data_IF_250933117525
#
_entry.id   IF_250933117525
#
_cell.length_a   1.000
_cell.length_b   1.000
_cell.length_c   1.000
_cell.angle_alpha   90.00
_cell.angle_beta   90.00
_cell.angle_gamma   90.00
#
_symmetry.space_group_name_H-M   'P 1'
#
loop_
_entity.id
_entity.type
_entity.pdbx_description
1 polymer ?
#
# COMPACT_ATOMS: atom_id res chain seq x y z
N UNK A 1 -22.13 2.73 -1.47
CA UNK A 1 -21.60 2.51 -0.36
C UNK A 1 -21.17 3.92 -0.12
N UNK A 2 -22.05 4.39 1.50
CA UNK A 2 -22.00 5.71 1.93
C UNK A 2 -20.53 5.74 2.64
N UNK A 3 -19.86 7.57 2.96
CA UNK A 3 -18.73 7.64 2.91
C UNK A 3 -18.54 6.74 4.83
N UNK A 4 -19.21 6.68 5.46
CA UNK A 4 -18.63 6.01 6.68
C UNK A 4 -18.53 4.76 6.73
N UNK A 5 -19.01 3.95 5.77
CA UNK A 5 -18.54 2.55 5.88
C UNK A 5 -17.65 2.19 5.08
N UNK A 6 -17.54 3.39 4.05
CA UNK A 6 -16.54 3.28 3.15
C UNK A 6 -14.96 3.47 4.16
N UNK A 7 -14.82 4.63 5.20
CA UNK A 7 -14.28 4.47 6.07
C UNK A 7 -13.82 3.41 7.02
N UNK A 8 -14.98 2.93 7.45
CA UNK A 8 -14.92 2.04 8.44
C UNK A 8 -14.13 0.17 7.67
N UNK A 9 -14.44 0.53 6.70
CA UNK A 9 -13.99 -0.80 5.83
C UNK A 9 -12.48 -0.24 5.87
N UNK A 10 -12.20 0.63 5.12
CA UNK A 10 -11.02 0.67 5.10
C UNK A 10 -9.86 0.94 6.55
N UNK A 11 -10.37 1.70 7.28
CA UNK A 11 -9.67 1.65 8.83
C UNK A 11 -9.36 -0.37 9.08
N UNK A 12 -10.38 -0.73 9.17
CA UNK A 12 -10.27 -2.04 9.19
C UNK A 12 -9.35 -2.92 8.63
N UNK A 13 -9.50 -2.90 7.44
CA UNK A 13 -8.65 -3.29 6.66
C UNK A 13 -7.12 -3.13 6.65
N UNK A 14 -7.23 -1.69 6.80
CA UNK A 14 -5.77 -0.85 7.20
C UNK A 14 -5.57 -1.49 8.20
N UNK A 15 -5.93 -1.55 9.46
CA UNK A 15 -5.80 -2.25 10.54
C UNK A 15 -4.97 -3.81 10.49
N UNK A 16 -5.76 -4.71 9.66
CA UNK A 16 -5.07 -5.97 9.11
C UNK A 16 -3.97 -6.29 8.60
N UNK A 17 -3.56 -5.20 7.93
CA UNK A 17 -2.47 -4.86 7.32
C UNK A 17 -1.20 -4.95 7.98
N UNK A 18 -1.33 -4.49 9.25
CA UNK A 18 -0.33 -4.75 10.32
C UNK A 18 0.11 -5.88 10.78
N UNK A 19 -0.73 -6.81 10.47
CA UNK A 19 -0.31 -8.10 10.41
C UNK A 19 0.56 -8.68 9.07
N UNK A 20 0.43 -8.19 8.45
CA UNK A 20 0.86 -8.76 7.59
C UNK A 20 3.10 -8.85 7.12
N UNK A 21 3.37 -7.77 8.09
CA UNK A 21 4.78 -7.70 8.11
C UNK A 21 5.02 -8.58 8.90
N UNK A 22 4.71 -8.81 10.18
CA UNK A 22 5.33 -10.00 10.97
C UNK A 22 5.01 -11.72 10.61
N UNK A 23 3.71 -11.54 9.64
CA UNK A 23 3.82 -12.56 9.16
C UNK A 23 4.24 -13.10 7.59
N UNK A 24 4.75 -12.10 7.08
CA UNK A 24 5.70 -12.31 5.76
C UNK A 24 7.22 -12.19 6.53
N UNK A 25 7.33 -11.69 7.78
CA UNK A 25 9.00 -12.23 8.38
C UNK A 25 8.89 -13.29 8.97
N UNK A 26 7.94 -13.93 9.33
CA UNK A 26 8.32 -15.59 9.85
C UNK A 26 8.34 -16.09 8.43
N UNK A 27 7.73 -16.37 7.56
CA UNK A 27 7.38 -17.12 6.55
C UNK A 27 8.77 -16.95 5.82
N UNK A 28 9.35 -15.73 5.75
CA UNK A 28 10.54 -15.16 5.11
C UNK A 28 12.16 -15.98 6.39
N UNK A 29 11.77 -16.36 7.56
CA UNK A 29 12.74 -17.12 8.04
C UNK A 29 12.84 -18.80 7.30
N UNK A 30 11.53 -19.03 6.91
CA UNK A 30 11.62 -20.32 6.28
C UNK A 30 12.23 -20.55 5.09
N UNK A 31 11.54 -19.82 4.02
CA UNK A 31 11.87 -19.64 2.52
C UNK A 31 12.63 -18.49 2.05
N UNK A 32 13.19 -17.93 3.03
CA UNK A 32 13.98 -16.51 2.33
C UNK A 32 13.09 -15.53 2.15
N UNK A 33 13.64 -13.90 2.08
CA UNK A 33 12.99 -13.07 2.12
C UNK A 33 12.28 -12.75 0.71
N UNK A 34 12.95 -12.65 -0.21
CA UNK A 34 12.29 -12.54 -1.36
C UNK A 34 11.14 -13.87 -1.84
N UNK A 35 11.53 -14.84 -1.89
CA UNK A 35 10.35 -16.32 -1.44
C UNK A 35 9.35 -16.23 -0.70
N UNK A 36 9.45 -15.54 -0.31
CA UNK A 36 7.90 -15.07 1.15
C UNK A 36 7.21 -13.91 0.65
N UNK A 37 8.25 -12.87 -0.13
CA UNK A 37 7.42 -12.08 -0.75
C UNK A 37 6.72 -12.80 -1.71
N UNK A 38 7.08 -13.73 -2.42
CA UNK A 38 6.96 -14.06 -4.01
C UNK A 38 5.52 -15.34 -3.78
N UNK A 39 5.67 -15.89 -2.85
CA UNK A 39 4.62 -16.40 -2.18
C UNK A 39 3.77 -16.08 -1.64
N UNK A 40 3.52 -14.99 -1.07
CA UNK A 40 2.44 -13.56 -0.61
C UNK A 40 1.88 -13.21 -1.64
N UNK A 41 2.62 -12.72 -3.29
CA UNK A 41 2.21 -12.46 -4.23
C UNK A 41 1.78 -13.58 -5.02
N UNK A 42 1.96 -14.58 -4.71
CA UNK A 42 1.10 -15.64 -5.68
C UNK A 42 0.10 -16.00 -5.03
N UNK A 43 -0.05 -16.32 -4.07
CA UNK A 43 -1.68 -16.89 -2.70
C UNK A 43 -2.29 -15.23 -3.19
N UNK A 44 -1.79 -14.00 -3.01
CA UNK A 44 -2.68 -13.15 -3.53
C UNK A 44 -3.76 -13.00 -4.36
N UNK A 45 -2.77 -13.21 -6.22
CA UNK A 45 -2.96 -13.27 -7.42
C UNK A 45 -3.97 -14.47 -7.33
N UNK A 46 -3.84 -15.62 -6.73
CA UNK A 46 -4.96 -16.90 -6.85
C UNK A 46 -6.49 -16.28 -6.04
N UNK A 47 -6.36 -15.37 -5.31
CA UNK A 47 -7.55 -14.74 -4.32
C UNK A 47 -8.17 -13.94 -5.03
N UNK A 48 -7.53 -12.94 -5.95
CA UNK A 48 -7.42 -11.96 -6.57
C UNK A 48 -8.50 -12.72 -8.15
N UNK A 49 -7.97 -13.46 -8.48
CA UNK A 49 -7.95 -13.94 -9.45
C UNK A 49 -9.42 -14.71 -9.80
N UNK A 50 -9.30 -15.35 -8.04
CA UNK A 50 -11.37 -16.26 -8.05
C UNK A 50 -12.13 -14.41 -7.97
N UNK A 51 -12.01 -13.48 -7.40
CA UNK A 51 -12.65 -12.57 -6.83
C UNK A 51 -12.92 -11.92 -8.08
N UNK A 52 -11.74 -11.55 -8.96
CA UNK A 52 -12.57 -11.34 -10.43
C UNK A 52 -13.04 -12.06 -11.50
N UNK A 53 -12.73 -13.09 -11.20
CA UNK A 53 -13.64 -14.15 -11.87
C UNK A 53 -15.18 -13.96 -11.59
N UNK A 54 -15.11 -13.98 -10.25
CA UNK A 54 -16.97 -13.50 -10.02
C UNK A 54 -17.48 -12.03 -10.25
N UNK A 55 -16.40 -11.39 -10.29
CA UNK A 55 -16.98 -9.86 -10.69
C UNK A 55 -17.97 -9.38 -11.23
N UNK A 56 -18.52 -8.48 -11.48
CA UNK A 56 -19.40 -7.98 -13.03
C UNK A 56 -18.71 -8.04 -14.12
N UNK A 57 -18.85 -8.54 -15.05
CA UNK A 57 -17.87 -8.91 -16.30
C UNK A 57 -16.87 -9.69 -16.24
N UNK A 58 -16.69 -10.52 -15.18
CA UNK A 58 -15.34 -11.23 -15.22
C UNK A 58 -14.40 -11.22 -15.54
N UNK A 59 -13.42 -11.98 -16.17
CA UNK A 59 -12.13 -12.28 -16.67
C UNK A 59 -12.08 -11.60 -18.30
N UNK A 60 -13.08 -11.33 -18.53
CA UNK A 60 -13.15 -11.09 -20.03
C UNK A 60 -13.10 -9.60 -20.46
N UNK A 61 -13.40 -8.50 -18.98
CA UNK A 61 -12.90 -7.32 -18.78
C UNK A 61 -11.39 -6.88 -19.07
N UNK A 62 -10.92 -8.04 -18.07
CA UNK A 62 -9.15 -7.75 -18.45
C UNK A 62 -8.64 -7.64 -19.66
N UNK A 63 -9.27 -7.95 -20.71
CA UNK A 63 -8.77 -7.79 -22.60
C UNK A 63 -8.84 -6.47 -22.37
N UNK A 64 -9.30 -5.42 -22.19
CA UNK A 64 -9.62 -3.93 -22.15
C UNK A 64 -7.76 -3.30 -21.78
N UNK A 65 -7.27 -3.96 -20.63
CA UNK A 65 -6.30 -3.73 -19.88
C UNK A 65 -5.09 -3.25 -20.92
N UNK A 66 -4.77 -3.44 -22.47
CA UNK A 66 -3.97 -2.75 -23.30
C UNK A 66 -4.61 -1.23 -23.95
N UNK A 67 -6.03 -0.95 -23.81
CA UNK A 67 -6.37 0.67 -23.81
C UNK A 67 -6.50 1.35 -22.51
N UNK A 68 -5.84 1.19 -21.48
CA UNK A 68 -5.37 1.30 -20.87
C UNK A 68 -3.07 1.51 -20.75
N UNK A 69 -3.42 3.14 -20.63
CA UNK A 69 -2.00 3.79 -19.98
C UNK A 69 -0.83 3.11 -19.92
N UNK A 70 0.19 2.39 -20.29
CA UNK A 70 1.33 1.31 -19.97
C UNK A 70 1.70 1.74 -18.37
N UNK A 71 1.42 2.88 -18.04
CA UNK A 71 1.46 3.33 -16.59
C UNK A 71 0.65 2.90 -15.55
N UNK A 72 -0.70 2.38 -15.85
CA UNK A 72 -1.34 1.97 -15.07
C UNK A 72 -1.53 0.66 -15.09
N UNK A 73 -0.32 -0.17 -15.68
CA UNK A 73 -0.17 -1.32 -15.30
C UNK A 73 1.56 -1.83 -14.48
N UNK A 74 1.76 -0.78 -14.50
CA UNK A 74 3.12 -0.64 -13.16
C UNK A 74 2.47 -0.68 -11.79
N UNK A 75 1.65 -0.26 -11.50
CA UNK A 75 0.96 -0.42 -9.89
C UNK A 75 0.75 -1.92 -9.01
N UNK A 76 1.43 -3.24 -9.93
CA UNK A 76 1.76 -4.20 -9.26
C UNK A 76 3.33 -4.05 -9.16
N UNK A 77 3.84 -3.69 -9.63
CA UNK A 77 5.69 -3.49 -9.08
C UNK A 77 5.80 -2.31 -7.58
N UNK A 78 4.99 -1.55 -7.75
CA UNK A 78 4.54 -0.87 -6.47
C UNK A 78 4.31 -1.59 -5.50
N UNK A 79 3.36 -2.70 -5.33
CA UNK A 79 3.62 -3.57 -4.46
C UNK A 79 4.47 -4.35 -4.34
N UNK A 80 5.25 -5.21 -5.06
CA UNK A 80 6.49 -5.62 -5.10
C UNK A 80 7.31 -5.10 -3.87
N UNK A 81 7.95 -3.84 -4.82
CA UNK A 81 8.90 -2.85 -4.22
C UNK A 81 8.47 -2.52 -2.62
N UNK A 82 7.16 -2.44 -2.29
CA UNK A 82 6.81 -2.34 -0.77
C UNK A 82 6.97 -3.51 0.05
N UNK A 83 6.03 -4.68 -0.63
CA UNK A 83 6.61 -5.88 0.32
C UNK A 83 7.83 -5.86 0.78
N UNK A 84 8.57 -6.08 -0.08
CA UNK A 84 9.90 -6.51 -0.28
C UNK A 84 10.88 -5.30 0.67
N UNK A 85 10.95 -3.88 0.34
CA UNK A 85 11.28 -2.74 1.09
C UNK A 85 10.98 -3.45 2.92
N UNK A 86 9.47 -3.39 3.22
CA UNK A 86 8.82 -3.94 4.68
C UNK A 86 9.56 -4.89 5.09
N UNK A 87 9.89 -6.13 4.32
CA UNK A 87 10.47 -7.35 4.64
C UNK A 87 11.79 -7.70 5.12
N UNK A 88 12.59 -6.25 4.69
CA UNK A 88 13.75 -6.08 5.17
C UNK A 88 13.90 -4.90 6.29
N UNK A 89 13.03 -3.93 6.40
CA UNK A 89 12.97 -3.12 7.57
C UNK A 89 12.10 -3.27 8.79
N UNK A 90 11.14 -4.71 8.62
CA UNK A 90 10.33 -4.88 9.58
C UNK A 90 11.67 -5.37 10.59
N UNK A 91 12.91 -5.94 10.37
CA UNK A 91 13.86 -6.45 11.03
C UNK A 91 14.41 -5.05 11.99
N UNK A 92 14.65 -4.21 11.72
CA UNK A 92 15.14 -2.75 12.22
C UNK A 92 14.39 -1.92 12.78
N UNK A 93 12.72 -1.53 12.35
CA UNK A 93 12.07 -0.85 12.57
C UNK A 93 10.98 -1.21 13.54
N UNK A 94 11.09 -2.97 13.77
CA UNK A 94 9.34 -3.42 13.91
C UNK A 94 8.19 -3.33 13.12
N UNK A 95 7.42 -3.85 13.74
CA UNK A 95 5.59 -3.55 12.83
C UNK A 95 5.56 -2.35 12.76
N UNK A 96 5.39 -1.82 14.17
CA UNK A 96 5.15 -0.31 14.47
C UNK A 96 5.72 0.71 13.35
N UNK A 97 6.76 1.30 14.14
CA UNK A 97 7.90 1.86 12.88
C UNK A 97 8.29 1.76 11.46
N UNK A 98 7.63 0.48 10.93
CA UNK A 98 7.67 -0.02 9.30
C UNK A 98 5.66 0.98 8.95
N UNK A 99 5.04 0.72 9.60
CA UNK A 99 4.06 0.76 9.63
C UNK A 99 3.48 2.86 9.70
N UNK A 100 4.12 3.04 10.53
CA UNK A 100 4.52 4.72 11.00
C UNK A 100 5.08 5.38 9.38
N UNK A 101 6.38 4.68 9.03
CA UNK A 101 6.99 5.30 7.93
C UNK A 101 6.39 5.02 6.81
N UNK A 102 5.58 4.19 6.59
CA UNK A 102 5.03 3.88 5.24
C UNK A 102 4.13 4.69 5.17
N UNK A 103 2.77 4.97 5.97
CA UNK A 103 1.81 5.88 6.24
C UNK A 103 2.05 7.41 5.70
N UNK A 104 3.20 7.88 6.68
CA UNK A 104 4.14 9.06 6.33
C UNK A 104 4.09 8.98 5.12
N UNK A 105 4.96 8.10 4.36
CA UNK A 105 5.40 8.29 2.84
C UNK A 105 4.13 8.49 1.51
N UNK A 106 3.26 7.57 2.35
CA UNK A 106 2.02 7.40 1.63
C UNK A 106 1.23 8.70 1.08
N UNK A 107 1.25 9.25 2.47
CA UNK A 107 0.21 10.91 2.65
C UNK A 107 1.29 12.03 2.26
N UNK A 108 2.69 11.88 2.48
CA UNK A 108 3.68 12.86 1.88
C UNK A 108 3.36 12.80 0.23
N UNK A 109 3.05 11.68 -0.43
CA UNK A 109 3.01 11.46 -1.30
C UNK A 109 1.75 11.86 -2.42
N UNK A 110 0.90 11.60 -1.44
CA UNK A 110 -0.38 11.91 -2.03
C UNK A 110 -0.69 13.36 -2.31
N UNK A 111 0.07 14.00 -0.90
CA UNK A 111 -0.31 15.00 -1.07
C UNK A 111 0.76 16.39 -2.36
N UNK A 112 2.04 15.69 -2.68
CA UNK A 112 2.10 15.86 -3.69
C UNK A 112 1.66 15.88 -5.33
N UNK A 113 1.07 14.07 -5.33
CA UNK A 113 -0.07 14.01 -6.71
C UNK A 113 -0.90 14.54 -6.54
N UNK A 114 -1.68 14.97 -5.35
CA UNK A 114 -2.85 16.15 -5.28
C UNK A 114 -2.16 17.42 -5.83
N UNK A 115 -1.25 17.79 -5.66
CA UNK A 115 -1.03 19.24 -6.07
C UNK A 115 -0.31 18.95 -7.42
N UNK A 116 0.17 18.38 -7.83
CA UNK A 116 0.39 18.33 -9.09
C UNK A 116 -0.53 17.52 -10.34
N UNK A 117 -1.25 16.90 -9.77
CA UNK A 117 -2.51 16.20 -10.70
C UNK A 117 -1.66 14.92 -11.31
N UNK A 118 -1.13 14.49 -11.05
CA UNK A 118 -0.16 13.11 -11.53
C UNK A 118 -1.07 12.29 -11.52
N UNK A 119 -1.20 11.82 -12.70
CA UNK A 119 -2.07 10.82 -13.34
C UNK A 119 -3.69 11.27 -13.51
N UNK A 120 -4.22 12.32 -14.16
CA UNK A 120 -5.31 12.56 -14.07
C UNK A 120 -6.20 12.75 -12.64
N UNK A 121 -5.26 13.15 -11.40
CA UNK A 121 -6.58 13.00 -10.24
C UNK A 121 -6.49 14.91 -10.16
N UNK A 122 -8.35 14.90 -9.52
CA UNK A 122 -8.19 16.17 -9.07
C UNK A 122 -6.89 17.26 -8.98
N UNK A 123 -6.68 18.22 -8.86
CA UNK A 123 -6.18 18.70 -8.62
C UNK A 123 -6.44 19.53 -7.51
N UNK A 124 -5.60 19.50 -6.33
CA UNK A 124 -5.70 20.06 -4.82
C UNK A 124 -4.81 21.12 -4.15
N UNK A 125 -5.36 22.24 -4.23
CA UNK A 125 -3.90 23.19 -3.98
C UNK A 125 -3.38 22.56 -2.31
N UNK A 126 -1.71 22.57 -1.92
CA UNK A 126 -1.63 22.58 -0.89
C UNK A 126 -1.89 23.76 0.46
N UNK A 127 -2.49 23.24 1.06
CA UNK A 127 -2.98 24.24 2.45
C UNK A 127 -2.27 23.88 3.30
N UNK A 128 -1.97 25.24 4.38
CA UNK A 128 -0.27 25.01 5.80
C UNK A 128 -1.58 23.74 6.73
N UNK A 129 -2.37 23.61 6.87
CA UNK A 129 -2.75 22.39 7.35
C UNK A 129 -2.39 21.05 7.06
N UNK A 130 -2.37 21.00 5.70
CA UNK A 130 -1.61 19.60 4.93
C UNK A 130 -0.02 19.73 5.23
N UNK A 131 0.33 20.44 5.32
CA UNK A 131 2.09 20.71 5.47
C UNK A 131 1.86 20.38 6.79
N UNK A 132 1.69 21.18 7.82
CA UNK A 132 1.46 20.86 9.11
C UNK A 132 1.44 19.31 9.26
N UNK A 133 -0.21 18.72 8.92
CA UNK A 133 0.02 17.38 9.38
C UNK A 133 0.94 16.44 8.64
N UNK A 134 1.64 16.68 7.92
CA UNK A 134 2.44 15.76 7.03
C UNK A 134 3.68 16.22 8.14
N UNK A 135 4.45 17.22 8.31
CA UNK A 135 5.61 17.48 9.53
C UNK A 135 5.00 16.40 10.81
N UNK A 136 3.51 16.70 11.44
CA UNK A 136 3.51 15.58 12.44
C UNK A 136 3.92 14.44 12.07
N UNK A 137 3.31 13.72 10.89
CA UNK A 137 3.32 12.51 10.59
C UNK A 137 4.97 12.28 10.78
N UNK A 138 5.93 12.75 10.25
CA UNK A 138 7.40 12.70 10.22
C UNK A 138 7.43 12.72 11.85
N UNK A 139 7.75 13.80 12.46
CA UNK A 139 7.82 13.41 13.81
C UNK A 139 6.87 12.52 14.57
N UNK A 140 6.00 11.92 13.90
CA UNK A 140 5.41 10.74 14.74
C UNK A 140 5.83 9.56 14.63
N UNK A 141 6.52 9.31 13.20
CA UNK A 141 7.61 8.20 12.69
C UNK A 141 8.85 8.62 13.22
N UNK A 142 9.63 9.18 13.39
CA UNK A 142 10.74 9.68 14.32
C UNK A 142 10.48 9.46 15.84
N UNK A 143 9.30 9.52 16.42
CA UNK A 143 9.67 9.25 17.53
C UNK A 143 8.96 8.09 18.24
N UNK A 144 7.89 7.31 17.37
CA UNK A 144 8.28 5.52 17.44
C UNK A 144 9.36 4.77 16.86
N UNK A 145 10.23 5.35 15.70
CA UNK A 145 11.35 4.47 15.68
C UNK A 145 12.55 4.76 16.54
N UNK A 146 12.68 6.07 16.68
CA UNK A 146 13.61 5.95 17.53
C UNK A 146 13.91 5.51 19.29
N UNK A 147 12.53 4.81 19.64
CA UNK A 147 12.65 4.00 20.40
C UNK A 147 12.93 2.42 20.24
#
# INVERSE_FOLDING_TARGET
>A
MDRGLAVVLTATVGGAVALQAPINSHLGKHVGTFQAAFLSFAIGTVALLVIASLAKGGLGTVRHATGAGPVYLTGGLLGVAYVSTVLVTVRTLGAGGVTAATIAGQLTLAVIIDQLGILHVAQKPITPARIIGVVLLAAGVFLIVRN
#
